data_IF_480767887685
#
_entry.id   IF_480767887685
#
_cell.length_a   1.000
_cell.length_b   1.000
_cell.length_c   1.000
_cell.angle_alpha   90.00
_cell.angle_beta   90.00
_cell.angle_gamma   90.00
#
_symmetry.space_group_name_H-M   'P 1'
#
loop_
_entity.id
_entity.type
_entity.pdbx_description
1 polymer ?
#
# COMPACT_ATOMS: atom_id res chain seq x y z
N UNK A 1 -7.52 -13.98 3.08
CA UNK A 1 -6.63 -12.69 2.46
C UNK A 1 -7.82 -11.54 2.40
N UNK A 2 -7.34 -9.96 2.62
CA UNK A 2 -7.97 -8.60 2.95
C UNK A 2 -7.96 -7.63 1.90
N UNK A 3 -9.27 -7.42 1.07
CA UNK A 3 -9.10 -6.91 0.08
C UNK A 3 -8.90 -4.92 0.38
N UNK A 4 -7.98 -4.32 -0.31
CA UNK A 4 -7.48 -2.93 0.24
C UNK A 4 -8.00 -2.25 -1.32
N UNK A 5 -8.61 -1.21 -1.26
CA UNK A 5 -9.21 -0.31 -2.29
C UNK A 5 -8.66 1.04 -1.88
N UNK A 6 -7.86 1.17 -2.99
CA UNK A 6 -7.31 2.72 -3.01
C UNK A 6 -8.82 3.72 -3.74
N UNK A 7 -8.94 5.09 -2.95
CA UNK A 7 -9.58 5.89 -3.00
C UNK A 7 -8.95 7.46 -3.01
N UNK A 8 -9.42 8.53 -4.04
CA UNK A 8 -9.28 9.70 -4.03
C UNK A 8 -9.98 10.65 -3.44
N UNK A 9 -11.11 10.33 -2.99
CA UNK A 9 -12.68 10.97 -2.59
C UNK A 9 -13.12 10.10 -1.00
N UNK A 10 -13.56 10.84 -0.32
CA UNK A 10 -14.61 10.43 0.48
C UNK A 10 -15.99 9.52 -0.01
N UNK A 11 -16.38 10.26 -1.62
CA UNK A 11 -17.59 9.33 -1.78
C UNK A 11 -17.44 8.07 -2.43
N UNK A 12 -15.96 8.24 -2.97
CA UNK A 12 -15.62 6.51 -3.49
C UNK A 12 -15.63 5.91 -2.21
N UNK A 13 -14.37 6.43 -0.91
CA UNK A 13 -15.02 5.47 0.25
C UNK A 13 -15.83 5.01 0.04
N UNK A 14 -16.90 5.52 0.55
CA UNK A 14 -18.44 5.16 0.87
C UNK A 14 -18.56 4.00 -0.21
N UNK A 15 -18.66 4.10 -1.46
CA UNK A 15 -18.60 3.30 -2.72
C UNK A 15 -17.76 1.45 -2.36
N UNK A 16 -16.41 2.32 -1.67
CA UNK A 16 -15.60 0.89 -1.39
C UNK A 16 -16.11 0.19 0.02
N UNK A 17 -16.50 0.75 1.05
CA UNK A 17 -17.32 0.15 1.97
C UNK A 17 -18.52 -0.54 1.65
N UNK A 18 -19.67 0.21 1.10
CA UNK A 18 -20.55 -0.56 0.75
C UNK A 18 -20.35 -1.91 -0.02
N UNK A 19 -19.14 -1.44 -0.94
CA UNK A 19 -18.88 -3.32 -1.31
C UNK A 19 -17.98 -3.78 -0.56
N UNK A 20 -17.64 -3.66 0.51
CA UNK A 20 -17.19 -4.80 1.51
C UNK A 20 -15.92 -4.42 1.47
N UNK A 21 -14.44 -3.64 1.06
CA UNK A 21 -13.45 -3.77 1.24
C UNK A 21 -13.19 -3.85 2.46
N UNK A 22 -11.72 -4.57 3.03
CA UNK A 22 -11.38 -4.81 4.46
C UNK A 22 -10.33 -3.55 4.49
N UNK A 23 -10.03 -2.67 4.02
CA UNK A 23 -9.39 -1.92 4.39
C UNK A 23 -9.42 -0.76 3.10
N UNK A 24 -9.64 0.67 3.32
CA UNK A 24 -9.71 1.71 2.72
C UNK A 24 -8.33 2.92 2.59
N UNK A 25 -8.07 2.66 1.69
CA UNK A 25 -6.43 3.03 1.18
C UNK A 25 -6.25 4.94 0.08
N UNK A 26 -6.26 5.55 1.46
CA UNK A 26 -6.32 7.16 0.42
C UNK A 26 -4.92 7.81 -0.43
N UNK A 27 -5.13 7.39 -1.55
CA UNK A 27 -4.30 8.04 -2.35
C UNK A 27 -4.49 9.43 -3.25
N UNK A 28 -3.38 9.98 -3.57
CA UNK A 28 -3.75 10.93 -5.12
C UNK A 28 -2.41 10.31 -6.15
N UNK A 29 -3.55 9.83 -7.40
CA UNK A 29 -2.49 9.50 -8.41
C UNK A 29 -1.82 9.99 -9.12
N UNK A 30 -2.56 11.64 -8.66
CA UNK A 30 -1.54 12.53 -9.24
C UNK A 30 -0.42 12.95 -8.86
N UNK A 31 0.10 12.66 -8.18
CA UNK A 31 1.54 12.27 -7.42
C UNK A 31 2.05 11.79 -7.42
N UNK A 32 1.65 10.81 -7.85
CA UNK A 32 2.49 9.19 -8.19
C UNK A 32 2.04 8.08 -7.55
N UNK A 33 2.51 7.04 -7.90
CA UNK A 33 2.06 5.33 -7.45
C UNK A 33 1.76 5.33 -6.18
N UNK A 34 2.35 5.69 -5.18
CA UNK A 34 2.18 6.01 -4.04
C UNK A 34 2.15 7.82 -3.45
N UNK A 35 1.62 8.26 -4.42
CA UNK A 35 0.82 10.02 -4.30
C UNK A 35 0.32 10.20 -2.82
N UNK A 36 0.73 11.03 -2.22
CA UNK A 36 0.10 11.06 -0.96
C UNK A 36 -0.86 12.04 -0.92
N UNK A 37 -2.18 11.86 -0.39
CA UNK A 37 -3.50 12.85 -0.71
C UNK A 37 -3.49 14.44 0.45
N UNK A 38 -4.23 15.09 -0.38
CA UNK A 38 -4.38 16.43 0.57
C UNK A 38 -4.54 15.88 2.52
N UNK A 39 -4.19 16.31 2.98
CA UNK A 39 -4.42 16.58 4.54
C UNK A 39 -6.37 16.79 4.71
N UNK A 40 -7.09 17.38 4.14
CA UNK A 40 -8.75 17.57 4.21
C UNK A 40 -8.90 16.51 3.07
N UNK A 41 -8.45 15.44 2.50
CA UNK A 41 -8.93 14.19 1.46
C UNK A 41 -8.99 13.23 2.77
N UNK A 42 -7.55 12.81 3.24
CA UNK A 42 -7.53 11.76 4.34
C UNK A 42 -8.82 12.52 5.33
N UNK A 43 -8.62 13.28 6.05
CA UNK A 43 -9.54 13.65 7.04
C UNK A 43 -11.29 13.59 6.78
N UNK A 44 -11.46 14.08 5.79
CA UNK A 44 -12.93 13.80 5.15
C UNK A 44 -12.95 12.03 4.75
N UNK A 45 -12.16 11.07 4.64
CA UNK A 45 -12.23 9.60 4.16
C UNK A 45 -12.56 9.41 5.51
N UNK A 46 -11.53 9.48 7.07
CA UNK A 46 -11.48 9.11 8.12
C UNK A 46 -12.73 9.11 8.57
N UNK A 47 -13.16 10.91 8.49
CA UNK A 47 -14.66 10.34 8.97
C UNK A 47 -15.89 10.06 8.56
N UNK A 48 -15.50 9.81 7.24
CA UNK A 48 -16.55 8.65 6.48
C UNK A 48 -16.42 7.15 6.72
N UNK A 49 -15.08 6.96 7.32
CA UNK A 49 -14.84 5.16 6.92
C UNK A 49 -15.33 4.86 8.40
N UNK A 50 -15.04 6.33 9.54
CA UNK A 50 -15.41 6.07 11.03
C UNK A 50 -13.87 4.10 11.81
N UNK A 51 -15.36 3.67 12.43
CA UNK A 51 -14.75 3.05 12.66
C UNK A 51 -15.29 1.18 11.84
N UNK A 52 -15.61 1.63 10.79
CA UNK A 52 -16.09 0.51 10.02
C UNK A 52 -14.89 -0.88 9.89
N UNK A 53 -13.54 -0.10 9.21
CA UNK A 53 -12.38 -0.69 8.62
C UNK A 53 -11.06 0.09 8.82
N UNK A 54 -10.12 -0.05 9.14
CA UNK A 54 -8.63 1.19 8.78
C UNK A 54 -9.11 1.73 7.23
N UNK A 55 -8.34 2.72 7.69
CA UNK A 55 -7.90 3.47 6.69
C UNK A 55 -6.39 3.38 6.71
N UNK A 56 -6.01 3.01 5.56
CA UNK A 56 -4.52 3.24 5.03
C UNK A 56 -4.18 4.62 4.59
N UNK A 57 -3.10 5.33 4.44
CA UNK A 57 -2.78 6.57 3.43
C UNK A 57 -1.32 6.27 3.26
N UNK A 58 -1.20 7.11 1.86
CA UNK A 58 -0.32 6.53 1.08
C UNK A 58 0.81 7.88 1.56
N UNK A 59 2.48 7.96 2.09
CA UNK A 59 2.81 9.46 2.44
C UNK A 59 3.63 9.69 0.62
N UNK A 60 3.41 9.03 0.11
CA UNK A 60 4.19 9.05 -1.38
C UNK A 60 5.73 8.60 -1.44
N UNK A 61 6.49 8.88 -2.14
CA UNK A 61 7.83 8.32 -2.54
C UNK A 61 8.43 9.01 -2.34
N UNK A 62 8.72 9.65 -0.98
CA UNK A 62 9.87 10.40 -0.41
C UNK A 62 11.20 10.68 -0.86
N UNK A 63 11.95 11.63 -0.78
CA UNK A 63 13.65 11.40 -0.86
C UNK A 63 14.07 10.75 0.43
N UNK A 64 15.71 10.06 0.66
CA UNK A 64 16.09 9.66 1.70
C UNK A 64 15.88 10.91 2.23
N UNK A 65 14.77 11.49 3.12
CA UNK A 65 15.05 12.78 4.22
C UNK A 65 14.03 11.67 5.40
N UNK A 66 14.64 11.26 6.27
CA UNK A 66 13.79 10.09 7.39
C UNK A 66 13.03 11.19 8.75
N UNK A 67 13.44 12.92 8.79
CA UNK A 67 12.70 13.61 9.84
C UNK A 67 11.54 14.41 8.73
N UNK A 68 11.77 14.66 7.16
CA UNK A 68 10.59 14.76 6.64
C UNK A 68 9.42 13.50 6.45
N UNK A 69 9.64 12.57 6.46
CA UNK A 69 9.21 11.11 6.22
C UNK A 69 7.87 11.53 7.59
N UNK A 70 9.23 11.14 8.92
CA UNK A 70 8.38 11.24 10.44
C UNK A 70 7.61 12.12 10.60
N UNK A 71 7.95 13.54 10.04
CA UNK A 71 7.04 14.24 10.17
C UNK A 71 5.16 14.38 9.42
N UNK A 72 5.22 13.65 8.26
CA UNK A 72 4.60 13.66 6.96
C UNK A 72 3.63 12.17 7.86
N UNK A 73 4.43 11.40 8.11
CA UNK A 73 3.72 9.79 9.03
C UNK A 73 3.26 10.39 10.00
N UNK A 74 3.63 11.39 11.14
CA UNK A 74 2.95 12.12 12.73
C UNK A 74 1.65 12.71 11.77
N UNK A 75 1.52 13.36 10.93
CA UNK A 75 0.71 14.25 10.35
C UNK A 75 -0.88 13.07 10.09
N UNK A 76 -0.34 12.40 9.50
CA UNK A 76 -1.31 11.08 8.89
C UNK A 76 -1.90 10.36 10.31
N UNK A 77 -1.01 10.29 11.15
CA UNK A 77 -1.28 9.02 12.27
C UNK A 77 -2.32 10.37 13.19
N UNK A 78 -1.72 11.10 13.33
CA UNK A 78 -3.07 11.91 14.03
C UNK A 78 -3.84 12.17 13.19
N UNK A 79 -4.32 12.30 11.96
CA UNK A 79 -5.61 12.31 11.19
C UNK A 79 -6.27 11.13 11.28
N UNK A 80 -5.89 10.22 12.06
CA UNK A 80 -6.64 8.95 12.24
C UNK A 80 -6.74 7.76 11.23
N UNK A 81 -5.54 7.81 10.35
CA UNK A 81 -4.78 6.74 9.96
C UNK A 81 -4.52 5.32 10.72
N UNK A 82 -4.92 4.42 10.13
CA UNK A 82 -4.17 3.01 10.80
C UNK A 82 -3.29 2.34 10.31
N UNK A 83 -2.79 2.32 8.47
CA UNK A 83 -1.81 2.42 8.47
C UNK A 83 -0.92 3.83 7.62
N UNK A 84 0.15 3.66 7.30
CA UNK A 84 1.12 4.85 7.12
C UNK A 84 2.10 4.12 5.90
N UNK A 85 2.35 4.24 4.53
CA UNK A 85 2.51 3.85 3.78
C UNK A 85 3.75 4.43 2.82
N UNK A 86 5.37 4.31 3.33
CA UNK A 86 6.51 4.99 2.59
C UNK A 86 6.43 4.24 0.92
N UNK A 87 7.03 4.86 0.54
CA UNK A 87 7.34 4.59 -1.08
C UNK A 87 8.94 4.47 -0.50
N UNK A 88 9.60 3.57 -1.07
CA UNK A 88 10.95 3.75 -0.87
C UNK A 88 11.76 4.09 -2.48
N UNK A 89 10.83 5.02 -3.63
CA UNK A 89 11.67 4.80 -4.63
C UNK A 89 13.11 5.88 -4.47
N UNK A 90 12.76 6.72 -3.39
CA UNK A 90 14.22 7.35 -3.62
C UNK A 90 15.31 6.76 -2.68
N UNK A 91 15.01 5.47 -2.29
CA UNK A 91 15.68 4.83 -1.60
C UNK A 91 16.75 3.56 -2.07
N UNK A 92 17.76 3.36 -2.39
CA UNK A 92 17.95 2.57 -2.97
C UNK A 92 19.07 0.96 -1.86
N UNK A 93 20.05 1.47 -0.94
CA UNK A 93 20.73 0.81 0.04
C UNK A 93 19.47 0.50 1.33
N UNK A 94 19.73 -0.77 2.12
CA UNK A 94 18.86 -1.11 3.01
C UNK A 94 19.43 -0.39 3.94
N UNK A 95 20.26 -0.27 4.73
CA UNK A 95 20.83 0.75 6.14
C UNK A 95 19.60 2.01 5.73
N UNK A 96 19.79 2.65 4.82
CA UNK A 96 18.76 4.24 4.49
C UNK A 96 17.94 3.66 4.61
N UNK A 97 16.96 2.67 4.19
CA UNK A 97 15.96 2.50 4.26
C UNK A 97 15.24 1.61 5.58
N UNK A 98 15.87 1.21 6.48
CA UNK A 98 16.27 0.60 7.56
C UNK A 98 16.04 2.41 8.65
N UNK A 99 17.10 3.25 8.63
CA UNK A 99 17.01 4.39 8.46
C UNK A 99 15.68 5.38 8.67
N UNK A 100 15.08 5.43 7.29
CA UNK A 100 14.12 5.97 7.10
C UNK A 100 12.62 5.72 8.00
N UNK A 101 12.43 3.91 7.61
CA UNK A 101 11.79 3.50 8.23
C UNK A 101 11.77 3.38 9.94
N UNK A 102 12.72 3.44 10.59
CA UNK A 102 12.56 3.59 11.97
C UNK A 102 12.20 5.01 12.27
N UNK A 103 12.68 6.16 11.72
CA UNK A 103 12.68 7.18 11.55
C UNK A 103 10.48 7.99 11.87
N UNK A 104 10.03 6.82 10.71
CA UNK A 104 8.68 7.01 10.89
C UNK A 104 7.93 6.11 11.91
N UNK A 105 8.31 4.87 12.19
CA UNK A 105 7.87 3.99 13.21
C UNK A 105 8.32 4.90 14.55
N UNK A 106 8.50 5.64 14.80
CA UNK A 106 8.69 6.40 15.90
C UNK A 106 8.05 7.30 15.69
N UNK A 107 7.79 8.13 14.69
CA UNK A 107 6.79 9.29 14.72
C UNK A 107 5.30 8.89 14.75
N UNK A 108 5.08 7.86 14.66
CA UNK A 108 3.35 7.69 14.36
C UNK A 108 2.65 6.97 15.86
N UNK A 109 4.21 6.50 16.54
CA UNK A 109 4.02 6.14 18.30
C UNK A 109 3.01 7.61 18.86
N UNK A 110 3.17 8.37 18.78
CA UNK A 110 2.23 9.60 19.04
C UNK A 110 0.73 9.71 19.23
N UNK A 111 0.48 9.07 17.80
CA UNK A 111 -1.21 8.33 17.81
C UNK A 111 -1.20 7.09 18.42
N UNK A 112 -0.35 6.54 19.39
CA UNK A 112 -0.68 5.58 20.51
C UNK A 112 -0.06 4.34 19.14
N UNK A 113 -0.10 2.63 19.87
CA UNK A 113 0.35 1.47 19.33
C UNK A 113 -0.18 0.95 18.06
N UNK A 114 -1.65 2.00 17.66
CA UNK A 114 -2.35 0.99 16.47
C UNK A 114 -2.38 1.57 15.47
N UNK A 115 -1.27 2.47 14.95
CA UNK A 115 -0.53 2.70 13.45
C UNK A 115 0.37 2.09 13.22
N UNK A 116 -0.28 1.30 12.26
CA UNK A 116 0.68 0.20 11.46
C UNK A 116 1.84 1.14 10.15
N UNK A 117 2.84 0.73 10.12
CA UNK A 117 3.45 1.34 9.00
C UNK A 117 4.00 0.03 8.18
N UNK A 118 4.17 0.40 7.05
CA UNK A 118 4.67 -0.05 5.98
C UNK A 118 5.46 0.49 4.90
N UNK A 119 6.52 -0.04 4.91
CA UNK A 119 7.31 -0.10 3.63
C UNK A 119 6.81 -0.59 1.87
N UNK A 120 6.24 0.41 0.95
CA UNK A 120 6.13 -0.18 -0.35
C UNK A 120 7.87 0.10 -0.99
N UNK A 121 8.40 -0.75 -2.08
CA UNK A 121 8.97 -0.89 -2.78
C UNK A 121 8.09 -1.51 -4.23
N UNK A 122 9.21 -1.51 -5.27
CA UNK A 122 8.57 -1.61 -6.35
C UNK A 122 8.72 -2.93 -7.38
N UNK A 123 7.83 -3.22 -8.21
CA UNK A 123 8.66 -5.14 -8.28
C UNK A 123 9.96 -4.55 -9.64
N UNK A 124 9.51 -3.55 -10.49
CA UNK A 124 10.54 -3.50 -11.04
C UNK A 124 11.77 -2.30 -10.70
N UNK A 125 11.92 -2.26 -9.14
CA UNK A 125 12.95 -1.51 -8.80
C UNK A 125 14.18 -1.22 -9.48
N UNK A 126 14.84 -2.54 -10.23
CA UNK A 126 15.83 -1.88 -10.95
C UNK A 126 16.49 -1.92 -12.39
N UNK A 127 15.11 -1.78 -12.46
CA UNK A 127 14.27 -1.00 -13.92
C UNK A 127 13.96 0.86 -14.04
N UNK A 128 13.94 1.26 -12.60
CA UNK A 128 13.81 2.82 -12.05
C UNK A 128 15.02 3.38 -12.85
N UNK A 129 14.68 4.60 -12.79
CA UNK A 129 16.00 5.91 -13.32
C UNK A 129 15.59 6.86 -11.86
N UNK A 130 16.47 7.01 -11.17
CA UNK A 130 17.89 6.25 -10.75
C UNK A 130 16.64 4.93 -9.95
N UNK A 131 17.65 3.47 -10.02
CA UNK A 131 16.92 2.44 -9.15
C UNK A 131 16.66 2.92 -7.91
N UNK A 132 15.61 2.06 -7.63
CA UNK A 132 15.17 1.89 -6.21
C UNK A 132 15.38 0.72 -5.23
N UNK A 133 15.36 0.59 -4.24
CA UNK A 133 15.34 -0.48 -2.59
C UNK A 133 14.77 -2.00 -4.04
N UNK A 134 15.41 -2.77 -4.00
CA UNK A 134 14.97 -3.73 -4.55
C UNK A 134 13.38 -4.87 -3.58
N UNK A 135 12.89 -5.20 -3.91
CA UNK A 135 11.58 -6.17 -3.47
C UNK A 135 12.09 -7.53 -2.15
N UNK A 136 13.95 -7.96 -2.83
CA UNK A 136 14.64 -8.69 -2.00
C UNK A 136 14.83 -8.43 -0.99
N UNK A 137 15.48 -6.92 -0.68
CA UNK A 137 14.99 -6.55 0.41
C UNK A 137 14.51 -6.48 1.85
N UNK A 138 13.25 -6.36 1.59
CA UNK A 138 11.88 -6.37 2.15
C UNK A 138 11.90 -7.28 3.42
N UNK A 139 12.12 -8.29 2.91
CA UNK A 139 12.01 -9.39 4.17
C UNK A 139 13.45 -8.57 5.49
N UNK A 140 14.65 -8.22 5.15
CA UNK A 140 15.49 -8.01 5.86
C UNK A 140 15.11 -6.80 6.43
N UNK A 141 14.27 -5.82 5.53
CA UNK A 141 14.00 -4.56 6.65
C UNK A 141 12.95 -4.71 7.09
N UNK A 142 12.15 -5.85 7.04
CA UNK A 142 11.00 -6.13 8.19
C UNK A 142 12.14 -6.49 9.71
N UNK A 143 12.81 -7.40 9.62
CA UNK A 143 13.80 -7.77 10.91
C UNK A 143 14.99 -6.79 11.21
N UNK A 144 15.39 -5.80 10.51
CA UNK A 144 15.86 -5.22 10.83
C UNK A 144 14.98 -3.74 11.95
N UNK A 145 13.63 -3.34 11.30
CA UNK A 145 13.04 -2.45 11.95
C UNK A 145 11.78 -2.85 12.70
N UNK A 146 11.67 -4.05 12.29
CA UNK A 146 10.02 -4.20 13.59
C UNK A 146 9.07 -3.66 12.94
N UNK A 147 8.91 -2.82 11.89
CA UNK A 147 7.71 -2.26 10.88
C UNK A 147 6.67 -3.86 10.70
N UNK A 148 5.37 -3.14 10.94
CA UNK A 148 4.51 -3.84 10.79
C UNK A 148 3.95 -4.87 8.95
N UNK A 149 5.05 -4.37 8.45
CA UNK A 149 4.77 -5.30 7.34
C UNK A 149 5.04 -4.53 5.71
N UNK A 150 5.07 -5.00 4.58
CA UNK A 150 5.63 -4.65 3.52
C UNK A 150 4.57 -4.38 1.85
N UNK A 151 4.88 -3.77 1.48
CA UNK A 151 3.81 -3.42 -0.13
C UNK A 151 5.03 -3.74 -1.39
N UNK A 152 4.24 -4.91 -1.98
CA UNK A 152 5.36 -4.18 -3.38
C UNK A 152 4.18 -3.96 -4.59
N UNK A 153 3.95 -2.91 -5.70
CA UNK A 153 3.62 -2.26 -6.38
C UNK A 153 4.30 -1.93 -7.45
N UNK A 154 4.18 -1.63 -8.47
CA UNK A 154 4.25 -1.32 -9.62
C UNK A 154 4.61 0.57 -10.12
N UNK A 155 5.65 1.02 -9.95
CA UNK A 155 5.77 2.43 -10.20
C UNK A 155 5.34 2.78 -11.75
N UNK A 156 5.65 1.90 -12.61
CA UNK A 156 5.15 2.65 -14.42
C UNK A 156 3.75 1.64 -14.39
N UNK A 157 2.92 2.27 -15.17
CA UNK A 157 1.56 1.69 -15.30
C UNK A 157 1.68 1.88 -16.82
N UNK A 158 2.63 1.16 -17.36
CA UNK A 158 2.23 0.74 -18.71
C UNK A 158 1.50 -0.36 -19.18
N UNK A 159 0.79 -1.28 -18.27
CA UNK A 159 0.21 -2.89 -18.71
C UNK A 159 0.75 -3.85 -18.31
N UNK A 160 2.11 -4.11 -17.83
CA UNK A 160 2.86 -5.13 -17.47
C UNK A 160 1.92 -5.66 -15.96
N UNK A 161 1.57 -4.96 -15.14
CA UNK A 161 1.26 -5.70 -13.66
C UNK A 161 2.03 -6.00 -13.72
N UNK A 162 1.90 -6.17 -11.90
CA UNK A 162 2.82 -6.97 -11.04
C UNK A 162 3.25 -8.41 -11.41
N UNK A 163 3.09 -8.94 -12.24
CA UNK A 163 3.05 -10.16 -12.69
C UNK A 163 4.27 -10.47 -13.99
N UNK A 164 4.11 -8.93 -14.76
CA UNK A 164 5.19 -9.36 -15.80
C UNK A 164 6.49 -8.57 -15.00
N UNK A 165 6.42 -8.38 -13.68
CA UNK A 165 8.13 -7.79 -13.34
C UNK A 165 8.19 -9.34 -12.53
N UNK A 166 7.55 -9.67 -11.48
CA UNK A 166 7.63 -11.07 -10.24
C UNK A 166 7.01 -12.11 -11.03
N UNK A 167 7.57 -13.01 -10.88
CA UNK A 167 7.32 -14.39 -11.26
C UNK A 167 6.53 -14.66 -9.56
N UNK A 168 5.47 -15.50 -10.06
CA UNK A 168 4.49 -15.97 -8.74
C UNK A 168 5.37 -17.48 -7.71
N UNK A 169 6.77 -17.54 -7.92
CA UNK A 169 7.54 -18.27 -7.23
C UNK A 169 8.46 -17.29 -6.09
N UNK A 170 8.73 -15.84 -6.70
CA UNK A 170 9.79 -14.52 -6.24
C UNK A 170 8.17 -13.94 -5.20
N UNK A 171 7.15 -14.21 -5.90
CA UNK A 171 6.20 -13.61 -4.60
C UNK A 171 6.18 -14.25 -3.60
N UNK A 172 6.25 -15.69 -3.87
CA UNK A 172 5.66 -16.46 -2.69
C UNK A 172 6.90 -16.89 -1.43
N UNK A 173 8.12 -16.37 -2.47
CA UNK A 173 9.49 -16.34 -1.11
C UNK A 173 9.46 -15.25 -0.84
N UNK A 174 8.85 -13.77 -1.02
CA UNK A 174 9.04 -12.65 -0.59
C UNK A 174 8.12 -12.72 0.45
N UNK A 175 6.82 -13.43 0.21
CA UNK A 175 5.87 -13.44 1.34
C UNK A 175 6.26 -13.99 2.58
N UNK A 176 6.85 -15.26 2.52
CA UNK A 176 6.66 -16.84 2.86
C UNK A 176 8.34 -16.03 4.25
N UNK A 177 9.71 -15.14 3.48
CA UNK A 177 10.18 -14.53 4.22
C UNK A 177 10.14 -13.47 5.02
N UNK A 178 9.16 -12.44 4.37
CA UNK A 178 8.45 -11.54 5.55
C UNK A 178 7.91 -12.09 6.49
N UNK A 179 6.88 -12.58 6.44
CA UNK A 179 6.13 -13.38 7.32
C UNK A 179 7.18 -14.04 8.49
N UNK A 180 8.15 -14.96 8.36
CA UNK A 180 8.90 -15.61 9.02
C UNK A 180 9.75 -14.48 9.90
N UNK A 181 10.23 -12.91 9.20
CA UNK A 181 10.58 -11.67 10.16
C UNK A 181 9.09 -11.16 10.87
N UNK A 182 8.13 -11.70 11.08
CA UNK A 182 7.07 -11.16 11.82
C UNK A 182 6.36 -9.82 11.10
N UNK A 183 6.17 -9.67 9.90
CA UNK A 183 5.89 -9.13 9.02
C UNK A 183 4.83 -9.46 8.39
N UNK A 184 3.72 -8.73 7.98
CA UNK A 184 2.38 -8.85 7.09
C UNK A 184 3.25 -8.33 5.47
N UNK A 185 2.40 -8.91 4.74
CA UNK A 185 2.93 -8.67 2.84
C UNK A 185 1.40 -8.68 2.17
N UNK A 186 2.01 -7.28 1.41
CA UNK A 186 0.63 -6.98 0.71
C UNK A 186 1.09 -6.96 -0.87
N UNK A 187 0.54 -6.88 -1.64
CA UNK A 187 0.45 -6.92 -2.98
C UNK A 187 -0.45 -5.56 -3.79
N UNK A 188 0.28 -5.01 -4.69
CA UNK A 188 -0.40 -4.07 -5.71
C UNK A 188 0.22 -4.32 -7.21
N UNK A 189 -0.40 -3.49 -7.89
CA UNK A 189 0.27 -3.12 -9.47
C UNK A 189 -0.14 -3.55 -10.61
N UNK A 190 -1.36 -2.77 -10.66
CA UNK A 190 -2.13 -3.79 -12.10
C UNK A 190 -3.13 -4.44 -11.84
N UNK A 191 -3.09 -5.14 -10.69
CA UNK A 191 -3.80 -5.97 -10.51
C UNK A 191 -4.99 -6.35 -11.41
N UNK A 192 -5.29 -7.43 -12.05
CA UNK A 192 -6.67 -7.35 -12.86
C UNK A 192 -7.17 -8.23 -11.74
N UNK A 193 -8.98 -8.68 -12.02
CA UNK A 193 -9.46 -9.65 -11.13
C UNK A 193 -9.06 -10.70 -12.12
N UNK A 194 -8.53 -11.46 -12.36
CA UNK A 194 -8.08 -12.53 -12.90
C UNK A 194 -6.90 -12.93 -12.27
N UNK A 195 -6.02 -12.09 -11.41
CA UNK A 195 -4.75 -12.03 -10.78
C UNK A 195 -5.10 -12.32 -9.15
N UNK A 196 -6.35 -11.67 -8.98
CA UNK A 196 -6.64 -11.74 -7.74
C UNK A 196 -7.02 -13.13 -6.73
N UNK A 197 -6.63 -14.36 -7.66
CA UNK A 197 -7.15 -15.57 -7.51
C UNK A 197 -5.36 -16.41 -7.86
N UNK A 198 -4.37 -15.65 -8.22
CA UNK A 198 -3.18 -16.49 -7.94
C UNK A 198 -2.15 -15.21 -6.84
N UNK A 199 -2.57 -14.81 -5.69
CA UNK A 199 -2.01 -14.30 -4.57
C UNK A 199 -2.42 -14.76 -3.38
N UNK A 200 -1.38 -15.07 -2.89
CA UNK A 200 -1.27 -15.69 -1.94
C UNK A 200 -0.90 -14.57 -0.40
N UNK A 201 -0.97 -13.11 -0.45
CA UNK A 201 -0.24 -12.23 0.21
C UNK A 201 -1.67 -12.39 1.33
N UNK A 202 -1.01 -11.53 2.68
CA UNK A 202 -1.88 -11.36 3.57
C UNK A 202 -3.02 -9.74 2.81
N UNK A 203 -2.74 -9.11 1.97
CA UNK A 203 -3.67 -7.83 1.70
C UNK A 203 -3.11 -7.50 0.19
N UNK A 204 -4.55 -7.66 -0.74
CA UNK A 204 -4.59 -7.42 -1.87
C UNK A 204 -4.78 -6.32 -1.98
N UNK A 205 -3.98 -4.73 -2.80
CA UNK A 205 -4.63 -3.65 -3.05
C UNK A 205 -4.69 -3.62 -4.87
N UNK A 206 -6.23 -3.13 -4.85
CA UNK A 206 -6.62 -2.68 -5.78
C UNK A 206 -6.86 -1.17 -6.00
N UNK A 207 -6.68 -0.29 -7.41
CA UNK A 207 -7.86 0.51 -7.56
C UNK A 207 -8.09 0.28 -9.70
N UNK A 208 -7.63 0.26 -10.70
CA UNK A 208 -8.04 -0.09 -11.53
C UNK A 208 -9.04 -0.90 -12.10
N UNK A 209 -9.11 -2.18 -11.13
CA UNK A 209 -10.13 -3.28 -11.39
C UNK A 209 -11.11 -3.35 -10.56
N UNK A 210 -11.47 -1.93 -9.74
CA UNK A 210 -12.44 -1.83 -9.03
C UNK A 210 -13.50 -0.25 -9.90
N UNK A 211 -12.39 0.36 -10.74
CA UNK A 211 -12.81 1.59 -11.55
C UNK A 211 -13.67 1.39 -13.00
N UNK A 212 -14.38 1.82 -13.01
CA UNK A 212 -15.35 1.72 -14.47
C UNK A 212 -14.40 1.41 -15.70
N UNK A 213 -14.14 0.40 -16.53
CA UNK A 213 -13.57 0.23 -17.41
C UNK A 213 -12.28 0.00 -17.59
N UNK A 214 -11.96 -0.57 -16.23
CA UNK A 214 -10.56 -1.01 -15.54
C UNK A 214 -9.77 0.72 -15.96
N UNK A 215 -10.06 1.93 -15.84
CA UNK A 215 -9.17 2.94 -15.95
C UNK A 215 -8.85 3.33 -14.52
N UNK A 216 -7.95 3.66 -13.96
CA UNK A 216 -7.57 4.17 -12.72
C UNK A 216 -8.02 5.72 -12.29
N UNK A 217 -8.72 6.20 -13.27
CA UNK A 217 -8.59 7.73 -13.43
C UNK A 217 -10.29 7.44 -13.46
N UNK A 218 -10.45 6.79 -13.66
CA UNK A 218 -12.46 6.48 -13.48
C UNK A 218 -12.84 6.24 -12.10
N UNK A 219 -14.00 6.83 -11.89
CA UNK A 219 -14.98 6.54 -10.75
C UNK A 219 -14.70 5.15 -10.05
N UNK A 220 -14.40 4.89 -9.46
CA UNK A 220 -14.84 3.54 -8.58
C UNK A 220 -15.94 3.16 -8.57
N UNK A 221 -16.25 1.79 -8.68
CA UNK A 221 -17.66 0.88 -8.73
C UNK A 221 -18.13 0.29 -7.55
N UNK A 222 -18.56 0.40 -7.23
CA UNK A 222 -19.06 -0.54 -5.72
C UNK A 222 -19.11 -1.98 -5.60
N UNK A 223 -20.16 -2.05 -7.33
CA UNK A 223 -20.57 -3.38 -7.53
C UNK A 223 -18.54 -4.28 -7.78
N UNK A 224 -18.02 -3.59 -8.86
CA UNK A 224 -16.62 -4.23 -8.92
C UNK A 224 -15.88 -4.67 -7.55
N UNK A 225 -16.13 -3.73 -6.67
CA UNK A 225 -15.60 -4.04 -5.41
C UNK A 225 -16.04 -5.23 -4.59
N UNK A 226 -17.67 -5.00 -4.60
CA UNK A 226 -17.80 -6.70 -3.89
C UNK A 226 -17.65 -7.71 -4.71
N UNK A 227 -17.65 -7.61 -6.53
CA UNK A 227 -17.07 -8.75 -7.33
C UNK A 227 -15.66 -9.48 -6.33
N UNK A 228 -14.44 -7.97 -6.00
CA UNK A 228 -13.22 -8.39 -5.62
C UNK A 228 -13.39 -9.05 -4.62
N UNK A 229 -14.08 -8.60 -4.18
CA UNK A 229 -14.19 -9.41 -2.51
C UNK A 229 -14.67 -11.16 -2.40
N UNK A 230 -15.74 -11.33 -3.26
CA UNK A 230 -16.52 -12.15 -3.24
C UNK A 230 -15.05 -13.19 -4.22
N UNK A 231 -14.80 -12.36 -4.85
CA UNK A 231 -13.41 -13.41 -5.86
C UNK A 231 -12.09 -14.11 -4.50
N UNK A 232 -12.17 -13.09 -3.28
CA UNK A 232 -10.41 -13.16 -3.04
C UNK A 232 -11.36 -14.39 -1.30
N UNK A 233 -12.97 -14.39 -0.93
CA UNK A 233 -13.46 -15.02 -0.21
C UNK A 233 -13.44 -16.61 -0.66
N UNK A 234 -13.05 -16.82 -2.22
CA UNK A 234 -13.48 -18.37 -2.47
C UNK A 234 -12.29 -19.20 -2.04
N UNK A 235 -10.91 -18.27 -1.78
CA UNK A 235 -9.58 -18.70 -1.59
C UNK A 235 -9.74 -18.97 -0.38
N UNK A 236 -10.34 -18.65 0.44
CA UNK A 236 -10.42 -18.96 2.35
C UNK A 236 -11.20 -19.94 2.48
#
# INVERSE_FOLDING_TARGET
MRLLVSVVSAEEARRALAGGADIIDVKDPGEGALGAPSPRVLSEVVRVVGDAVPVSVALGDLPNLPHTAALAARGAALSGAGYVKVGLRGVRELDDAAALMRAVADAVRVAGDRVSVIAAAYAEADALDPPALAPACLPALVDRTGISGVLVDTFLKDGRGLYGWLSESALTDLIVRTRAAGGSFAVAGQLTRGDLRRVAADVVGVRSAVCRGGDRAAELDGDLVAAAVAELRVLD
#
